data_IF_889838056692
#
_entry.id   IF_889838056692
#
_cell.length_a   1.000
_cell.length_b   1.000
_cell.length_c   1.000
_cell.angle_alpha   90.00
_cell.angle_beta   90.00
_cell.angle_gamma   90.00
#
_symmetry.space_group_name_H-M   'P 1'
#
loop_
_entity.id
_entity.type
_entity.pdbx_description
1 polymer ?
2 non-polymer ?
3 water ?
#
# COMPACT_ATOMS: atom_id res chain seq x y z
N UNK A 1 -11.54 22.98 -23.33
CA UNK A 1 -11.09 22.73 -21.96
C UNK A 1 -12.14 22.03 -21.10
N UNK A 2 -11.70 21.05 -20.32
CA UNK A 2 -12.59 20.39 -19.37
C UNK A 2 -12.04 20.55 -17.95
N UNK A 3 -12.97 20.58 -16.97
CA UNK A 3 -12.75 20.60 -15.52
C UNK A 3 -12.82 19.14 -15.09
N UNK A 4 -11.71 18.60 -14.55
CA UNK A 4 -11.72 17.23 -14.04
C UNK A 4 -11.96 17.36 -12.56
N UNK A 5 -12.90 16.59 -12.05
CA UNK A 5 -13.26 16.63 -10.66
C UNK A 5 -13.26 15.22 -10.12
N UNK A 6 -12.27 14.89 -9.31
CA UNK A 6 -12.21 13.54 -8.75
C UNK A 6 -12.28 13.60 -7.25
N UNK A 7 -13.07 12.70 -6.65
CA UNK A 7 -13.23 12.53 -5.20
C UNK A 7 -12.51 11.23 -4.86
N UNK A 8 -11.38 11.30 -4.12
CA UNK A 8 -10.55 10.11 -3.82
C UNK A 8 -10.39 9.89 -2.30
N UNK A 9 -9.65 8.82 -1.94
CA UNK A 9 -9.28 8.51 -0.55
C UNK A 9 -8.15 9.46 -0.14
N UNK A 10 -8.13 9.83 1.16
CA UNK A 10 -7.09 10.68 1.76
C UNK A 10 -5.70 10.01 1.77
N UNK A 11 -5.65 8.67 1.95
CA UNK A 11 -4.42 7.83 1.99
C UNK A 11 -3.79 7.77 0.62
N UNK A 12 -4.64 7.90 -0.40
CA UNK A 12 -4.24 7.84 -1.81
C UNK A 12 -3.99 9.17 -2.44
N UNK A 13 -4.38 10.31 -1.78
CA UNK A 13 -4.13 11.63 -2.36
C UNK A 13 -2.65 11.93 -2.66
N UNK A 14 -1.68 11.72 -1.72
CA UNK A 14 -0.26 11.96 -2.08
C UNK A 14 0.16 11.18 -3.34
N UNK A 15 -0.40 9.96 -3.52
CA UNK A 15 -0.13 9.17 -4.72
C UNK A 15 -0.76 9.79 -5.98
N UNK A 16 -1.88 10.51 -5.83
CA UNK A 16 -2.55 11.17 -6.96
C UNK A 16 -1.81 12.44 -7.32
N UNK A 17 -1.44 13.24 -6.30
CA UNK A 17 -0.72 14.49 -6.51
C UNK A 17 0.65 14.18 -7.14
N UNK A 18 1.29 13.08 -6.73
CA UNK A 18 2.58 12.63 -7.26
C UNK A 18 2.46 12.09 -8.70
N UNK A 19 1.38 11.35 -9.04
CA UNK A 19 1.18 10.86 -10.41
C UNK A 19 0.99 12.03 -11.37
N UNK A 20 0.07 12.97 -11.05
CA UNK A 20 -0.17 14.14 -11.91
C UNK A 20 1.07 15.03 -12.09
N UNK A 21 1.66 15.53 -10.99
CA UNK A 21 2.81 16.44 -11.02
C UNK A 21 4.01 16.02 -11.87
N UNK A 22 4.31 14.71 -11.91
CA UNK A 22 5.38 14.06 -12.67
C UNK A 22 5.15 14.19 -14.21
N UNK A 23 3.92 14.59 -14.61
CA UNK A 23 3.56 14.78 -16.00
C UNK A 23 3.31 16.26 -16.33
N UNK A 24 3.82 17.14 -15.48
CA UNK A 24 3.70 18.58 -15.64
C UNK A 24 2.34 19.16 -15.30
N UNK A 25 1.46 18.35 -14.69
CA UNK A 25 0.13 18.82 -14.30
C UNK A 25 0.15 19.45 -12.92
N UNK A 26 0.14 20.77 -12.93
CA UNK A 26 0.08 21.60 -11.74
C UNK A 26 -1.27 22.34 -11.90
N UNK A 27 -1.65 23.13 -10.91
CA UNK A 27 -2.89 23.88 -11.01
C UNK A 27 -4.10 23.27 -10.34
N UNK A 28 -3.95 22.06 -9.78
CA UNK A 28 -5.02 21.41 -9.05
C UNK A 28 -5.45 22.24 -7.84
N UNK A 29 -6.74 22.23 -7.54
CA UNK A 29 -7.30 22.87 -6.37
C UNK A 29 -7.86 21.72 -5.54
N UNK A 30 -7.54 21.69 -4.24
CA UNK A 30 -7.93 20.60 -3.33
C UNK A 30 -8.90 21.05 -2.20
N UNK A 31 -9.96 20.29 -1.99
CA UNK A 31 -10.96 20.57 -0.96
C UNK A 31 -11.15 19.33 -0.11
N UNK A 32 -11.16 19.52 1.22
CA UNK A 32 -11.48 18.45 2.18
C UNK A 32 -12.99 18.35 2.15
N UNK A 33 -13.50 17.16 1.81
CA UNK A 33 -14.95 16.91 1.69
C UNK A 33 -15.33 15.69 2.51
N UNK A 34 -16.61 15.37 2.50
CA UNK A 34 -17.13 14.17 3.11
C UNK A 34 -17.93 13.45 2.02
N UNK A 35 -17.77 12.13 1.99
CA UNK A 35 -18.45 11.20 1.08
C UNK A 35 -18.78 9.90 1.80
N UNK A 36 -19.38 8.92 1.08
CA UNK A 36 -19.80 7.58 1.56
C UNK A 36 -18.64 6.80 2.15
N UNK A 37 -18.84 6.27 3.36
CA UNK A 37 -17.82 5.52 4.09
C UNK A 37 -17.97 4.01 4.09
N UNK A 38 -17.96 3.40 5.32
CA UNK A 38 -18.09 1.97 5.70
C UNK A 38 -17.10 1.46 6.75
N UNK A 39 -15.82 1.25 6.38
CA UNK A 39 -14.73 0.76 7.25
C UNK A 39 -14.90 -0.68 7.81
N UNK A 40 -13.88 -1.15 8.55
CA UNK A 40 -13.80 -2.46 9.18
C UNK A 40 -13.80 -2.40 10.69
N UNK A 41 -13.63 -3.57 11.33
CA UNK A 41 -13.68 -3.66 12.79
C UNK A 41 -12.47 -4.20 13.53
N UNK A 42 -12.52 -5.42 14.16
CA UNK A 42 -13.52 -6.52 14.21
C UNK A 42 -15.03 -6.23 14.11
N UNK A 43 -15.53 -5.17 14.79
CA UNK A 43 -16.93 -4.73 14.79
C UNK A 43 -17.04 -3.17 14.71
N UNK A 44 -18.24 -2.53 14.59
CA UNK A 44 -19.62 -3.04 14.55
C UNK A 44 -20.35 -2.58 13.27
N UNK A 45 -21.51 -3.19 12.98
CA UNK A 45 -22.37 -2.86 11.82
C UNK A 45 -22.88 -1.42 11.96
N UNK A 46 -22.36 -0.52 11.11
CA UNK A 46 -22.73 0.89 11.10
C UNK A 46 -24.10 1.11 10.46
N UNK A 47 -25.11 1.37 11.31
CA UNK A 47 -26.50 1.62 10.92
C UNK A 47 -26.73 3.13 10.71
N UNK A 48 -27.99 3.56 10.75
CA UNK A 48 -28.35 4.97 10.61
C UNK A 48 -29.73 5.22 10.06
N UNK A 49 -30.34 6.32 10.52
CA UNK A 49 -31.67 6.74 10.11
C UNK A 49 -31.63 8.25 9.83
N UNK A 50 -31.78 8.70 8.57
CA UNK A 50 -32.00 7.93 7.33
C UNK A 50 -30.82 8.26 6.37
N UNK A 51 -30.27 7.30 5.59
CA UNK A 51 -30.59 5.87 5.49
C UNK A 51 -29.31 5.04 5.62
N UNK A 52 -28.69 5.07 6.83
CA UNK A 52 -27.48 4.35 7.23
C UNK A 52 -26.12 4.80 6.63
N UNK A 53 -26.11 5.90 5.86
CA UNK A 53 -24.86 6.39 5.24
C UNK A 53 -24.05 7.30 6.19
N UNK A 54 -22.82 6.84 6.54
CA UNK A 54 -21.85 7.53 7.38
C UNK A 54 -21.02 8.41 6.45
N UNK A 55 -21.17 9.75 6.54
CA UNK A 55 -20.35 10.66 5.72
C UNK A 55 -18.94 10.71 6.29
N UNK A 56 -17.97 10.32 5.47
CA UNK A 56 -16.57 10.24 5.90
C UNK A 56 -15.63 11.15 5.10
N UNK A 57 -14.53 11.62 5.75
CA UNK A 57 -13.57 12.49 5.05
C UNK A 57 -12.90 11.90 3.83
N UNK A 58 -12.90 12.67 2.74
CA UNK A 58 -12.30 12.31 1.45
C UNK A 58 -11.57 13.57 0.90
N UNK A 59 -10.92 13.46 -0.25
CA UNK A 59 -10.22 14.57 -0.90
C UNK A 59 -10.84 14.86 -2.28
N UNK A 60 -11.13 16.12 -2.56
CA UNK A 60 -11.60 16.55 -3.86
C UNK A 60 -10.49 17.37 -4.49
N UNK A 61 -10.12 16.99 -5.72
CA UNK A 61 -9.10 17.62 -6.54
C UNK A 61 -9.84 18.09 -7.76
N UNK A 62 -9.63 19.34 -8.17
CA UNK A 62 -10.21 19.90 -9.39
C UNK A 62 -9.05 20.38 -10.23
N UNK A 63 -9.03 20.02 -11.51
CA UNK A 63 -7.96 20.41 -12.43
C UNK A 63 -8.59 20.73 -13.78
N UNK A 64 -8.22 21.90 -14.31
CA UNK A 64 -8.71 22.37 -15.61
C UNK A 64 -7.58 22.25 -16.63
N UNK A 65 -7.74 21.29 -17.54
CA UNK A 65 -6.80 20.94 -18.62
C UNK A 65 -7.46 21.18 -19.99
N UNK A 66 -6.69 21.04 -21.07
CA UNK A 66 -7.16 21.18 -22.44
C UNK A 66 -7.84 19.87 -22.83
N UNK A 67 -8.71 19.91 -23.83
CA UNK A 67 -9.47 18.74 -24.29
C UNK A 67 -8.64 17.47 -24.56
N UNK A 68 -7.40 17.65 -25.07
CA UNK A 68 -6.47 16.55 -25.41
C UNK A 68 -5.72 15.92 -24.24
N UNK A 69 -5.69 16.59 -23.07
CA UNK A 69 -5.03 16.05 -21.86
C UNK A 69 -6.00 15.19 -21.07
N UNK A 70 -7.30 15.48 -21.17
CA UNK A 70 -8.40 14.80 -20.44
C UNK A 70 -8.20 13.30 -20.19
N UNK A 71 -8.01 12.50 -21.25
CA UNK A 71 -7.80 11.05 -21.12
C UNK A 71 -6.54 10.67 -20.38
N UNK A 72 -5.42 11.39 -20.65
CA UNK A 72 -4.13 11.20 -19.99
C UNK A 72 -4.31 11.47 -18.48
N UNK A 73 -4.95 12.59 -18.13
CA UNK A 73 -5.25 12.97 -16.74
C UNK A 73 -6.13 11.90 -16.06
N UNK A 74 -7.22 11.45 -16.72
CA UNK A 74 -8.12 10.40 -16.23
C UNK A 74 -7.35 9.13 -15.83
N UNK A 75 -6.53 8.59 -16.75
CA UNK A 75 -5.74 7.38 -16.52
C UNK A 75 -4.84 7.46 -15.30
N UNK A 76 -4.13 8.61 -15.17
CA UNK A 76 -3.21 8.94 -14.07
C UNK A 76 -3.90 8.93 -12.71
N UNK A 77 -5.12 9.50 -12.64
CA UNK A 77 -5.95 9.49 -11.43
C UNK A 77 -6.40 8.07 -11.10
N UNK A 78 -7.08 7.36 -12.05
CA UNK A 78 -7.61 6.01 -11.73
C UNK A 78 -6.56 5.05 -11.21
N UNK A 79 -5.34 5.07 -11.79
CA UNK A 79 -4.27 4.15 -11.42
C UNK A 79 -3.70 4.42 -10.04
N UNK A 80 -3.42 5.70 -9.76
CA UNK A 80 -2.89 6.16 -8.47
C UNK A 80 -3.90 6.08 -7.33
N UNK A 81 -5.19 6.33 -7.65
CA UNK A 81 -6.28 6.38 -6.66
C UNK A 81 -6.94 5.04 -6.39
N UNK A 82 -6.75 4.06 -7.29
CA UNK A 82 -7.32 2.71 -7.23
C UNK A 82 -6.75 1.86 -6.08
N UNK A 83 -7.62 1.07 -5.43
CA UNK A 83 -7.29 0.09 -4.37
C UNK A 83 -8.02 -1.23 -4.62
N UNK A 84 -9.17 -1.15 -5.29
CA UNK A 84 -10.02 -2.30 -5.59
C UNK A 84 -11.17 -2.48 -4.63
N UNK A 85 -11.10 -1.79 -3.49
CA UNK A 85 -12.14 -1.85 -2.47
C UNK A 85 -13.24 -0.80 -2.76
N UNK A 86 -14.53 -1.07 -2.41
CA UNK A 86 -15.59 -0.06 -2.62
C UNK A 86 -15.30 1.29 -1.92
N UNK A 87 -15.37 2.38 -2.69
CA UNK A 87 -15.10 3.72 -2.16
C UNK A 87 -13.82 4.40 -2.64
N UNK A 88 -13.24 3.93 -3.76
CA UNK A 88 -12.05 4.51 -4.38
C UNK A 88 -12.30 5.92 -4.98
N UNK A 89 -13.58 6.29 -5.12
CA UNK A 89 -13.98 7.56 -5.68
C UNK A 89 -14.46 7.53 -7.12
N UNK A 90 -14.83 8.72 -7.62
CA UNK A 90 -15.36 8.95 -8.97
C UNK A 90 -14.65 10.15 -9.60
N UNK A 91 -14.64 10.22 -10.94
CA UNK A 91 -14.06 11.33 -11.72
C UNK A 91 -15.17 11.86 -12.64
N UNK A 92 -15.45 13.16 -12.55
CA UNK A 92 -16.48 13.77 -13.39
C UNK A 92 -15.82 14.71 -14.34
N UNK A 93 -16.26 14.65 -15.60
CA UNK A 93 -15.76 15.52 -16.67
C UNK A 93 -16.81 16.60 -16.83
N UNK A 94 -16.42 17.82 -16.51
CA UNK A 94 -17.34 18.95 -16.58
C UNK A 94 -16.84 19.92 -17.60
N UNK A 95 -17.72 20.33 -18.55
CA UNK A 95 -17.30 21.34 -19.53
C UNK A 95 -16.97 22.68 -18.88
N UNK A 96 -15.89 23.30 -19.36
CA UNK A 96 -15.43 24.62 -18.97
C UNK A 96 -15.43 25.43 -20.27
N UNK A 97 -16.26 26.47 -20.31
CA UNK A 97 -16.34 27.30 -21.50
C UNK A 97 -15.12 28.22 -21.71
N UNK A 98 -14.59 28.77 -20.62
CA UNK A 98 -13.43 29.65 -20.74
C UNK A 98 -12.70 29.80 -19.42
N UNK A 99 -11.38 29.98 -19.50
CA UNK A 99 -10.50 30.16 -18.36
C UNK A 99 -9.88 31.53 -18.50
N UNK A 100 -9.69 32.22 -17.37
CA UNK A 100 -9.06 33.54 -17.28
C UNK A 100 -7.92 33.42 -16.24
N UNK A 101 -6.67 33.74 -16.64
CA UNK A 101 -5.53 33.75 -15.73
C UNK A 101 -5.43 35.19 -15.21
N UNK A 102 -5.69 35.41 -13.89
CA UNK A 102 -5.71 36.73 -13.24
C UNK A 102 -4.44 37.57 -13.43
N UNK A 103 -3.25 36.97 -13.21
CA UNK A 103 -1.97 37.68 -13.32
C UNK A 103 -1.69 38.26 -14.74
N UNK A 104 -2.20 37.58 -15.80
CA UNK A 104 -1.91 37.95 -17.18
C UNK A 104 -3.11 38.37 -18.01
N UNK A 105 -4.32 38.04 -17.56
CA UNK A 105 -5.53 38.33 -18.34
C UNK A 105 -5.66 37.44 -19.55
N UNK A 106 -4.83 36.37 -19.63
CA UNK A 106 -4.82 35.39 -20.71
C UNK A 106 -6.07 34.53 -20.64
N UNK A 107 -6.52 34.08 -21.81
CA UNK A 107 -7.73 33.29 -21.98
C UNK A 107 -7.50 32.15 -22.98
N UNK A 108 -8.30 31.10 -22.86
CA UNK A 108 -8.19 29.92 -23.72
C UNK A 108 -7.25 28.88 -23.15
N UNK A 109 -6.74 27.99 -24.01
CA UNK A 109 -5.80 26.92 -23.63
C UNK A 109 -4.40 27.43 -23.19
N UNK A 110 -3.99 28.64 -23.64
CA UNK A 110 -2.70 29.26 -23.28
C UNK A 110 -2.67 29.62 -21.78
N UNK A 111 -3.81 30.09 -21.24
CA UNK A 111 -4.02 30.46 -19.84
C UNK A 111 -3.66 29.34 -18.84
N UNK A 112 -3.82 28.06 -19.25
CA UNK A 112 -3.54 26.90 -18.39
C UNK A 112 -2.04 26.54 -18.39
N UNK B 1 3.97 15.87 31.43
CA UNK B 1 3.50 15.94 30.05
C UNK B 1 2.98 17.32 29.77
N UNK B 2 3.27 17.85 28.55
CA UNK B 2 2.85 19.20 28.16
C UNK B 2 2.35 19.26 26.74
N UNK B 3 1.27 20.02 26.54
CA UNK B 3 0.78 20.23 25.19
C UNK B 3 1.51 21.43 24.68
N UNK B 4 2.28 21.22 23.62
CA UNK B 4 2.99 22.26 22.91
C UNK B 4 2.04 22.63 21.79
N UNK B 5 1.56 23.86 21.83
CA UNK B 5 0.59 24.36 20.87
C UNK B 5 1.19 25.54 20.14
N UNK B 6 1.32 25.41 18.81
CA UNK B 6 1.92 26.47 18.01
C UNK B 6 1.11 26.76 16.75
N UNK B 7 1.06 28.05 16.38
CA UNK B 7 0.37 28.54 15.20
C UNK B 7 1.43 29.13 14.30
N UNK B 8 1.67 28.48 13.15
CA UNK B 8 2.73 28.83 12.20
C UNK B 8 2.17 29.17 10.81
N UNK B 9 3.06 29.58 9.89
CA UNK B 9 2.71 29.86 8.49
C UNK B 9 2.47 28.51 7.79
N UNK B 10 1.49 28.47 6.89
CA UNK B 10 1.22 27.29 6.07
C UNK B 10 2.42 26.98 5.12
N UNK B 11 3.21 28.01 4.73
CA UNK B 11 4.40 27.80 3.89
C UNK B 11 5.53 27.22 4.73
N UNK B 12 5.54 27.55 6.03
CA UNK B 12 6.56 27.07 6.96
C UNK B 12 6.20 25.75 7.64
N UNK B 13 4.89 25.35 7.60
CA UNK B 13 4.44 24.06 8.12
C UNK B 13 5.24 22.85 7.59
N UNK B 14 5.41 22.63 6.25
CA UNK B 14 6.21 21.48 5.79
C UNK B 14 7.58 21.27 6.44
N UNK B 15 8.31 22.34 6.76
CA UNK B 15 9.62 22.27 7.44
C UNK B 15 9.44 21.96 8.91
N UNK B 16 8.44 22.61 9.58
CA UNK B 16 8.13 22.34 10.99
C UNK B 16 7.96 20.84 11.13
N UNK B 17 7.10 20.20 10.30
CA UNK B 17 6.86 18.75 10.32
C UNK B 17 8.15 17.90 10.12
N UNK B 18 8.92 18.13 9.03
CA UNK B 18 10.18 17.44 8.77
C UNK B 18 11.17 17.56 9.96
N UNK B 19 11.27 18.76 10.58
CA UNK B 19 12.13 18.99 11.75
C UNK B 19 11.80 18.08 12.94
N UNK B 20 10.49 17.88 13.18
CA UNK B 20 9.96 17.05 14.28
C UNK B 20 10.08 15.53 14.00
N UNK B 21 9.82 15.09 12.76
CA UNK B 21 9.90 13.69 12.36
C UNK B 21 11.33 13.12 12.38
N UNK B 22 12.34 13.94 12.03
CA UNK B 22 13.72 13.48 12.07
C UNK B 22 14.14 13.15 13.52
N UNK B 23 13.64 13.97 14.48
CA UNK B 23 13.91 13.86 15.91
C UNK B 23 12.97 12.93 16.71
N UNK B 24 12.16 12.14 15.99
CA UNK B 24 11.26 11.16 16.59
C UNK B 24 9.94 11.71 17.10
N UNK B 25 9.71 13.02 16.89
CA UNK B 25 8.48 13.64 17.32
C UNK B 25 7.33 13.52 16.34
N UNK B 26 6.74 12.32 16.36
CA UNK B 26 5.55 11.93 15.63
C UNK B 26 4.46 12.10 16.68
N UNK B 27 3.20 12.15 16.28
CA UNK B 27 2.12 12.33 17.24
C UNK B 27 1.54 13.72 17.27
N UNK B 28 1.85 14.54 16.27
CA UNK B 28 1.29 15.87 16.20
C UNK B 28 -0.10 15.84 15.58
N UNK B 29 -0.96 16.76 16.02
CA UNK B 29 -2.30 16.93 15.47
C UNK B 29 -2.25 18.29 14.81
N UNK B 30 -2.75 18.34 13.58
CA UNK B 30 -2.77 19.55 12.75
C UNK B 30 -4.23 20.04 12.46
N UNK B 31 -4.46 21.34 12.67
CA UNK B 31 -5.73 22.04 12.41
C UNK B 31 -5.47 23.25 11.52
N UNK B 32 -6.34 23.46 10.51
CA UNK B 32 -6.29 24.71 9.73
C UNK B 32 -7.02 25.74 10.59
N UNK B 33 -6.44 26.93 10.73
CA UNK B 33 -7.01 28.03 11.52
C UNK B 33 -6.85 29.33 10.75
N UNK B 34 -7.31 30.44 11.35
CA UNK B 34 -7.14 31.83 10.88
C UNK B 34 -6.50 32.62 12.03
N UNK B 35 -5.47 33.38 11.70
CA UNK B 35 -4.72 34.16 12.67
C UNK B 35 -4.57 35.62 12.31
N UNK B 36 -4.03 36.40 13.28
CA UNK B 36 -3.81 37.84 13.25
N UNK B 37 -3.14 38.29 10.47
CA UNK B 37 -3.33 39.66 10.01
C UNK B 37 -2.15 40.08 9.17
N UNK B 38 -2.42 40.44 7.90
CA UNK B 38 -1.49 40.80 6.82
C UNK B 38 -0.12 41.40 7.14
N UNK B 39 0.71 41.53 6.10
CA UNK B 39 2.01 42.14 6.20
C UNK B 39 2.01 43.36 5.25
N UNK B 40 1.74 44.53 5.83
CA UNK B 40 1.67 45.80 5.12
C UNK B 40 0.39 45.96 4.34
N UNK B 41 -0.54 46.72 4.90
CA UNK B 41 -1.85 47.00 4.30
C UNK B 41 -3.00 46.44 5.12
N UNK B 51 -9.86 49.89 6.41
CA UNK B 51 -10.44 48.56 6.27
C UNK B 51 -10.45 47.79 7.62
N UNK B 52 -10.95 46.54 7.60
CA UNK B 52 -11.03 45.64 8.75
C UNK B 52 -9.74 44.79 8.87
N UNK B 53 -9.28 44.52 10.12
CA UNK B 53 -8.10 43.69 10.38
C UNK B 53 -8.38 42.21 10.00
N UNK B 54 -7.76 41.79 8.88
CA UNK B 54 -7.96 40.53 8.17
C UNK B 54 -7.30 39.26 8.72
N UNK B 55 -8.12 38.28 9.15
CA UNK B 55 -7.65 36.97 9.63
C UNK B 55 -7.24 36.17 8.41
N UNK B 56 -6.08 35.52 8.48
CA UNK B 56 -5.50 34.77 7.37
C UNK B 56 -5.28 33.32 7.70
N UNK B 57 -5.28 32.44 6.69
CA UNK B 57 -5.06 31.02 6.97
C UNK B 57 -3.67 30.73 7.52
N UNK B 58 -3.64 30.04 8.65
CA UNK B 58 -2.41 29.62 9.31
C UNK B 58 -2.56 28.13 9.59
N UNK B 59 -1.52 27.52 10.13
CA UNK B 59 -1.55 26.11 10.50
C UNK B 59 -1.30 25.99 12.01
N UNK B 60 -2.19 25.27 12.71
CA UNK B 60 -2.04 24.99 14.14
C UNK B 60 -1.55 23.56 14.38
N UNK B 61 -0.38 23.41 15.02
CA UNK B 61 0.11 22.08 15.40
C UNK B 61 0.02 21.84 16.91
N UNK B 62 -0.47 20.66 17.29
CA UNK B 62 -0.64 20.19 18.67
C UNK B 62 0.16 18.90 18.90
N UNK B 63 1.17 18.98 19.77
CA UNK B 63 2.00 17.84 20.15
C UNK B 63 2.13 17.78 21.68
N UNK B 64 1.67 16.69 22.29
CA UNK B 64 1.76 16.48 23.73
C UNK B 64 3.00 15.61 24.00
N UNK B 65 4.03 16.17 24.67
CA UNK B 65 5.29 15.48 24.93
C UNK B 65 5.64 15.40 26.41
N UNK B 66 6.67 14.59 26.73
CA UNK B 66 7.29 14.48 28.06
C UNK B 66 7.88 15.86 28.41
N UNK B 67 8.04 16.14 29.72
CA UNK B 67 8.64 17.40 30.19
C UNK B 67 10.08 17.59 29.66
N UNK B 68 10.89 16.50 29.59
CA UNK B 68 12.28 16.56 29.12
C UNK B 68 12.43 16.93 27.64
N UNK B 69 11.41 16.55 26.85
CA UNK B 69 11.35 16.81 25.43
C UNK B 69 10.89 18.24 25.07
N UNK B 70 10.24 18.96 26.02
CA UNK B 70 9.68 20.32 25.81
C UNK B 70 10.65 21.35 25.18
N UNK B 71 11.85 21.52 25.76
CA UNK B 71 12.82 22.47 25.19
C UNK B 71 13.32 22.02 23.82
N UNK B 72 13.49 20.70 23.63
CA UNK B 72 13.91 20.11 22.37
C UNK B 72 12.88 20.48 21.29
N UNK B 73 11.56 20.21 21.53
CA UNK B 73 10.48 20.48 20.57
C UNK B 73 10.29 21.97 20.23
N UNK B 74 10.34 22.88 21.23
CA UNK B 74 10.24 24.34 21.01
C UNK B 74 11.39 24.80 20.08
N UNK B 75 12.62 24.40 20.43
CA UNK B 75 13.83 24.72 19.66
C UNK B 75 13.69 24.37 18.19
N UNK B 76 13.18 23.16 17.91
CA UNK B 76 12.95 22.63 16.57
C UNK B 76 11.91 23.49 15.85
N UNK B 77 10.75 23.73 16.51
CA UNK B 77 9.66 24.53 15.94
C UNK B 77 10.13 25.93 15.63
N UNK B 78 10.76 26.60 16.62
CA UNK B 78 11.25 27.98 16.45
C UNK B 78 12.14 28.15 15.21
N UNK B 79 13.10 27.22 15.01
CA UNK B 79 14.07 27.24 13.91
C UNK B 79 13.43 26.98 12.56
N UNK B 80 12.54 25.97 12.49
CA UNK B 80 11.89 25.57 11.26
C UNK B 80 10.74 26.49 10.82
N UNK B 81 10.16 27.28 11.76
CA UNK B 81 9.05 28.21 11.51
C UNK B 81 9.46 29.71 11.39
N UNK B 82 10.71 30.05 11.80
CA UNK B 82 11.24 31.43 11.78
C UNK B 82 11.45 31.98 10.36
N UNK B 83 11.18 33.28 10.14
CA UNK B 83 11.49 34.01 8.89
C UNK B 83 12.00 35.42 9.25
N UNK B 84 11.69 35.87 10.46
CA UNK B 84 12.03 37.20 10.94
C UNK B 84 10.94 38.24 10.73
N UNK B 85 9.94 37.99 9.84
CA UNK B 85 8.86 38.98 9.65
C UNK B 85 7.69 38.72 10.58
N UNK B 86 6.90 39.78 10.94
CA UNK B 86 5.69 39.56 11.78
C UNK B 86 4.71 38.54 11.20
N UNK B 87 4.20 37.67 12.07
CA UNK B 87 3.25 36.63 11.69
C UNK B 87 3.87 35.26 11.61
N UNK B 88 5.07 35.08 12.18
CA UNK B 88 5.75 33.78 12.25
C UNK B 88 4.96 32.83 13.15
N UNK B 89 4.22 33.42 14.10
CA UNK B 89 3.39 32.72 15.05
C UNK B 89 3.93 32.67 16.45
N UNK B 90 3.18 32.01 17.35
CA UNK B 90 3.55 31.84 18.76
C UNK B 90 3.40 30.40 19.15
N UNK B 91 4.09 30.01 20.23
CA UNK B 91 4.09 28.69 20.83
C UNK B 91 3.51 28.86 22.23
N UNK B 92 2.69 27.89 22.63
CA UNK B 92 2.06 27.86 23.94
C UNK B 92 2.38 26.54 24.61
N UNK B 93 2.73 26.61 25.91
CA UNK B 93 3.07 25.46 26.75
C UNK B 93 1.87 25.26 27.67
N UNK B 94 1.09 24.22 27.43
CA UNK B 94 -0.12 23.96 28.20
C UNK B 94 0.01 22.67 29.05
N UNK B 95 -0.27 22.74 30.36
CA UNK B 95 -0.22 21.51 31.18
C UNK B 95 -1.24 20.42 30.79
N UNK B 96 -0.77 19.19 30.69
CA UNK B 96 -1.61 18.04 30.39
C UNK B 96 -1.55 17.13 31.63
N UNK B 97 -2.65 17.08 32.38
CA UNK B 97 -2.76 16.32 33.64
C UNK B 97 -2.71 14.82 33.51
N UNK B 98 -2.97 14.30 32.29
CA UNK B 98 -2.92 12.87 31.95
C UNK B 98 -3.12 12.60 30.46
N UNK B 99 -2.55 11.49 29.98
CA UNK B 99 -2.69 11.00 28.61
C UNK B 99 -3.22 9.56 28.63
N UNK B 100 -4.28 9.28 27.85
CA UNK B 100 -4.82 7.92 27.71
C UNK B 100 -4.74 7.46 26.23
N UNK B 101 -3.86 6.49 25.93
CA UNK B 101 -3.76 5.88 24.60
C UNK B 101 -4.96 4.93 24.48
N UNK B 102 -5.91 5.23 23.56
CA UNK B 102 -7.18 4.49 23.35
C UNK B 102 -7.04 3.00 23.12
N UNK B 103 -6.16 2.63 22.19
CA UNK B 103 -5.82 1.29 21.75
C UNK B 103 -5.49 0.33 22.92
N UNK B 104 -4.68 0.81 23.89
CA UNK B 104 -4.17 0.04 25.05
C UNK B 104 -4.89 0.32 26.37
N UNK B 105 -5.22 1.58 26.63
CA UNK B 105 -5.89 1.99 27.86
C UNK B 105 -4.92 2.44 28.92
N UNK B 106 -3.62 2.36 28.60
CA UNK B 106 -2.52 2.77 29.45
C UNK B 106 -2.43 4.31 29.55
N UNK B 107 -1.68 4.79 30.55
CA UNK B 107 -1.52 6.21 30.87
C UNK B 107 -0.05 6.57 31.19
N UNK B 108 0.25 7.86 31.41
CA UNK B 108 1.60 8.32 31.73
C UNK B 108 2.51 8.68 30.55
N UNK B 109 3.81 8.87 30.84
CA UNK B 109 4.85 9.28 29.89
C UNK B 109 5.12 8.35 28.68
N UNK B 110 5.11 7.01 28.88
CA UNK B 110 5.34 6.02 27.81
C UNK B 110 4.26 6.07 26.73
N UNK B 111 3.00 6.33 27.14
CA UNK B 111 1.82 6.44 26.28
C UNK B 111 1.90 7.59 25.24
N UNK B 112 3.08 8.20 25.10
CA UNK B 112 3.38 9.24 24.12
C UNK B 112 4.39 8.67 23.12
N UNK C 1 16.13 -23.06 21.14
CA UNK C 1 15.56 -22.79 19.82
C UNK C 1 14.05 -22.75 19.95
N UNK C 2 13.38 -22.01 19.03
CA UNK C 2 11.92 -21.88 18.99
C UNK C 2 11.39 -21.91 17.57
N UNK C 3 10.22 -22.51 17.36
CA UNK C 3 9.60 -22.41 16.06
C UNK C 3 8.71 -21.17 16.09
N UNK C 4 8.89 -20.31 15.08
CA UNK C 4 8.12 -19.09 14.88
C UNK C 4 7.18 -19.44 13.74
N UNK C 5 5.93 -19.66 14.11
CA UNK C 5 4.86 -20.01 13.19
C UNK C 5 4.04 -18.74 12.95
N UNK C 6 3.74 -18.41 11.68
CA UNK C 6 2.92 -17.24 11.34
C UNK C 6 1.95 -17.55 10.20
N UNK C 7 0.74 -17.06 10.34
CA UNK C 7 -0.33 -17.22 9.36
C UNK C 7 -0.59 -15.80 8.93
N UNK C 8 -0.25 -15.52 7.67
CA UNK C 8 -0.27 -14.17 7.11
C UNK C 8 -1.01 -14.08 5.79
N UNK C 9 -1.54 -12.89 5.49
CA UNK C 9 -2.27 -12.63 4.24
C UNK C 9 -1.35 -12.97 3.07
N UNK C 10 -1.86 -13.75 2.09
CA UNK C 10 -1.11 -14.15 0.90
C UNK C 10 -0.50 -12.95 0.19
N UNK C 11 -1.24 -11.81 0.10
CA UNK C 11 -0.78 -10.55 -0.51
C UNK C 11 0.44 -9.99 0.22
N UNK C 12 0.48 -10.16 1.58
CA UNK C 12 1.55 -9.67 2.47
C UNK C 12 2.77 -10.57 2.54
N UNK C 13 2.62 -11.89 2.24
CA UNK C 13 3.73 -12.87 2.26
C UNK C 13 5.03 -12.43 1.54
N UNK C 14 5.00 -11.91 0.28
CA UNK C 14 6.25 -11.54 -0.41
C UNK C 14 7.17 -10.59 0.37
N UNK C 15 6.58 -9.59 1.06
CA UNK C 15 7.27 -8.60 1.88
C UNK C 15 7.88 -9.30 3.11
N UNK C 16 7.06 -10.11 3.84
CA UNK C 16 7.52 -10.88 5.02
C UNK C 16 8.79 -11.66 4.63
N UNK C 17 8.72 -12.39 3.50
CA UNK C 17 9.80 -13.18 2.90
C UNK C 17 11.08 -12.31 2.68
N UNK C 18 10.94 -11.16 2.01
CA UNK C 18 12.03 -10.21 1.74
C UNK C 18 12.69 -9.68 3.02
N UNK C 19 11.87 -9.25 4.01
CA UNK C 19 12.30 -8.70 5.32
C UNK C 19 13.16 -9.65 6.17
N UNK C 20 12.89 -10.97 6.10
CA UNK C 20 13.60 -12.01 6.84
C UNK C 20 14.91 -12.38 6.10
N UNK C 21 14.87 -12.41 4.75
CA UNK C 21 16.04 -12.71 3.92
C UNK C 21 17.02 -11.53 3.93
N UNK C 22 16.50 -10.28 3.85
CA UNK C 22 17.31 -9.06 3.92
C UNK C 22 18.11 -9.04 5.23
N UNK C 23 17.51 -9.56 6.33
CA UNK C 23 18.13 -9.71 7.64
C UNK C 23 18.82 -11.07 7.83
N UNK C 24 18.89 -11.87 6.77
CA UNK C 24 19.54 -13.17 6.78
C UNK C 24 18.85 -14.27 7.55
N UNK C 25 17.52 -14.35 7.45
CA UNK C 25 16.77 -15.41 8.11
C UNK C 25 16.10 -16.26 7.06
N UNK C 26 16.90 -17.13 6.48
CA UNK C 26 16.48 -18.10 5.49
C UNK C 26 16.13 -19.33 6.33
N UNK C 27 15.63 -20.37 5.68
CA UNK C 27 15.25 -21.56 6.44
C UNK C 27 13.78 -21.64 6.79
N UNK C 28 12.95 -20.89 6.09
CA UNK C 28 11.51 -20.98 6.34
C UNK C 28 10.86 -22.05 5.48
N UNK C 29 9.80 -22.66 6.01
CA UNK C 29 8.95 -23.67 5.37
C UNK C 29 7.67 -22.91 5.14
N UNK C 30 7.10 -23.04 3.94
CA UNK C 30 5.87 -22.33 3.59
C UNK C 30 4.79 -23.36 3.22
N UNK C 31 3.57 -23.15 3.73
CA UNK C 31 2.41 -24.01 3.48
C UNK C 31 1.23 -23.12 3.13
N UNK C 32 0.40 -23.57 2.20
CA UNK C 32 -0.84 -22.89 1.82
C UNK C 32 -1.84 -23.47 2.80
N UNK C 33 -2.63 -22.60 3.39
CA UNK C 33 -3.60 -22.93 4.43
C UNK C 33 -4.82 -22.07 4.24
N UNK C 34 -5.84 -22.34 5.03
CA UNK C 34 -7.08 -21.59 5.06
C UNK C 34 -7.37 -21.26 6.52
N UNK C 35 -7.90 -20.07 6.75
CA UNK C 35 -8.20 -19.59 8.09
C UNK C 35 -9.27 -18.52 8.18
N UNK C 36 -9.47 -18.00 9.42
CA UNK C 36 -10.45 -16.98 9.87
C UNK C 36 -10.64 -15.93 8.79
N UNK C 37 -11.60 -16.21 7.90
CA UNK C 37 -11.89 -15.37 6.76
C UNK C 37 -13.14 -14.53 6.90
N UNK C 38 -12.96 -13.32 7.46
CA UNK C 38 -13.96 -12.26 7.69
C UNK C 38 -14.79 -11.98 6.41
N UNK C 52 -20.65 -17.85 6.72
CA UNK C 52 -20.35 -17.85 8.16
C UNK C 52 -18.94 -17.29 8.30
N UNK C 53 -18.04 -18.15 8.76
CA UNK C 53 -16.62 -17.92 8.84
C UNK C 53 -16.20 -18.72 7.63
N UNK C 54 -16.20 -18.07 6.45
CA UNK C 54 -15.77 -18.70 5.21
C UNK C 54 -14.24 -18.84 5.36
N UNK C 55 -13.72 -20.08 5.31
CA UNK C 55 -12.27 -20.32 5.44
C UNK C 55 -11.60 -19.77 4.19
N UNK C 56 -10.75 -18.76 4.36
CA UNK C 56 -10.07 -18.15 3.24
C UNK C 56 -8.56 -18.48 3.15
N UNK C 57 -8.01 -18.57 1.91
CA UNK C 57 -6.59 -18.93 1.77
C UNK C 57 -5.63 -17.91 2.37
N UNK C 58 -4.66 -18.45 3.15
CA UNK C 58 -3.63 -17.70 3.85
C UNK C 58 -2.30 -18.45 3.70
N UNK C 59 -1.21 -17.82 4.12
CA UNK C 59 0.12 -18.39 3.99
C UNK C 59 0.69 -18.63 5.39
N UNK C 60 0.96 -19.90 5.69
CA UNK C 60 1.55 -20.37 6.92
C UNK C 60 3.07 -20.40 6.74
N UNK C 61 3.78 -19.75 7.66
CA UNK C 61 5.22 -19.59 7.69
C UNK C 61 5.73 -20.28 8.98
N UNK C 62 6.81 -21.06 8.87
CA UNK C 62 7.43 -21.76 10.01
C UNK C 62 8.94 -21.66 9.87
N UNK C 63 9.58 -21.13 10.88
CA UNK C 63 11.02 -20.93 10.89
C UNK C 63 11.52 -21.15 12.30
N UNK C 64 12.43 -22.11 12.47
CA UNK C 64 12.98 -22.43 13.77
C UNK C 64 14.26 -21.61 13.96
N UNK C 65 14.32 -20.84 15.07
CA UNK C 65 15.45 -19.95 15.36
C UNK C 65 15.92 -20.02 16.84
N UNK C 66 17.25 -19.82 17.06
CA UNK C 66 17.84 -19.75 18.41
C UNK C 66 17.10 -18.69 19.24
N UNK C 67 16.90 -18.95 20.55
CA UNK C 67 16.18 -18.07 21.48
C UNK C 67 16.50 -16.60 21.33
N UNK C 68 17.79 -16.24 21.17
CA UNK C 68 18.25 -14.86 21.04
C UNK C 68 17.94 -14.16 19.69
N UNK C 69 17.33 -14.88 18.74
CA UNK C 69 16.93 -14.33 17.44
C UNK C 69 15.39 -14.24 17.30
N UNK C 70 14.66 -14.72 18.32
CA UNK C 70 13.18 -14.77 18.37
C UNK C 70 12.48 -13.42 18.25
N UNK C 71 12.84 -12.44 19.11
CA UNK C 71 12.20 -11.11 19.10
C UNK C 71 12.38 -10.30 17.83
N UNK C 72 13.56 -10.43 17.22
CA UNK C 72 13.97 -9.80 15.96
C UNK C 72 13.03 -10.29 14.86
N UNK C 73 13.00 -11.63 14.63
CA UNK C 73 12.17 -12.31 13.62
C UNK C 73 10.69 -11.95 13.75
N UNK C 74 10.16 -11.93 15.01
CA UNK C 74 8.80 -11.49 15.31
C UNK C 74 8.62 -10.06 14.77
N UNK C 75 9.57 -9.19 15.11
CA UNK C 75 9.56 -7.79 14.68
C UNK C 75 9.62 -7.66 13.18
N UNK C 76 10.36 -8.56 12.52
CA UNK C 76 10.45 -8.56 11.06
C UNK C 76 9.13 -8.99 10.46
N UNK C 77 8.48 -10.01 11.07
CA UNK C 77 7.19 -10.54 10.62
C UNK C 77 6.07 -9.56 10.90
N UNK C 78 5.91 -9.10 12.17
CA UNK C 78 4.84 -8.15 12.54
C UNK C 78 4.85 -6.88 11.70
N UNK C 79 6.04 -6.30 11.41
CA UNK C 79 6.14 -5.05 10.64
C UNK C 79 5.94 -5.19 9.13
N UNK C 80 6.32 -6.32 8.53
CA UNK C 80 6.07 -6.52 7.10
C UNK C 80 4.72 -7.22 6.78
N UNK C 81 4.11 -7.92 7.74
CA UNK C 81 2.79 -8.56 7.52
C UNK C 81 1.60 -7.62 7.84
N UNK C 82 1.85 -6.54 8.59
CA UNK C 82 0.82 -5.62 9.07
C UNK C 82 0.12 -4.75 8.04
N UNK C 83 -1.23 -4.64 8.17
CA UNK C 83 -2.06 -3.71 7.38
C UNK C 83 -2.90 -2.84 8.32
N UNK C 84 -3.37 -3.42 9.42
CA UNK C 84 -4.19 -2.70 10.40
C UNK C 84 -5.64 -3.10 10.35
N UNK C 85 -6.04 -3.92 9.37
CA UNK C 85 -7.41 -4.43 9.23
C UNK C 85 -7.48 -5.85 9.81
N UNK C 86 -8.65 -6.31 10.33
CA UNK C 86 -8.72 -7.69 10.85
C UNK C 86 -8.37 -8.71 9.77
N UNK C 87 -7.77 -9.81 10.17
CA UNK C 87 -7.34 -10.88 9.26
C UNK C 87 -5.86 -10.84 8.93
N UNK C 88 -5.11 -9.98 9.64
CA UNK C 88 -3.67 -9.81 9.51
C UNK C 88 -2.94 -11.07 9.97
N UNK C 89 -3.57 -11.79 10.87
CA UNK C 89 -3.10 -13.06 11.38
C UNK C 89 -2.42 -13.01 12.73
N UNK C 90 -1.75 -14.12 13.05
CA UNK C 90 -1.07 -14.33 14.33
C UNK C 90 0.27 -15.02 14.16
N UNK C 91 1.09 -14.92 15.21
CA UNK C 91 2.39 -15.56 15.33
C UNK C 91 2.32 -16.43 16.58
N UNK C 92 2.93 -17.62 16.52
CA UNK C 92 2.98 -18.56 17.63
C UNK C 92 4.45 -18.93 17.94
N UNK C 93 4.79 -19.00 19.24
CA UNK C 93 6.12 -19.36 19.74
C UNK C 93 6.01 -20.74 20.35
N UNK C 94 6.60 -21.72 19.68
CA UNK C 94 6.54 -23.15 20.05
C UNK C 94 7.95 -23.66 20.41
N UNK C 95 8.14 -24.30 21.61
CA UNK C 95 9.47 -24.78 21.98
C UNK C 95 9.97 -25.94 21.15
N UNK C 96 11.23 -25.84 20.74
CA UNK C 96 11.88 -26.86 19.96
C UNK C 96 12.92 -27.44 20.89
N UNK C 97 12.90 -28.76 21.09
CA UNK C 97 13.80 -29.45 22.00
C UNK C 97 15.14 -29.76 21.39
N UNK C 98 15.17 -29.98 20.07
CA UNK C 98 16.36 -30.22 19.27
C UNK C 98 16.06 -30.11 17.78
N UNK C 99 17.11 -29.88 16.98
CA UNK C 99 17.10 -29.81 15.52
C UNK C 99 18.17 -30.81 15.08
N UNK C 100 17.92 -31.54 13.97
CA UNK C 100 18.89 -32.45 13.37
C UNK C 100 19.00 -32.13 11.87
N UNK C 101 20.12 -31.50 11.43
CA UNK C 101 20.34 -31.24 10.00
C UNK C 101 20.67 -32.60 9.36
N UNK C 102 19.95 -32.94 8.27
CA UNK C 102 20.07 -34.22 7.58
C UNK C 102 21.43 -34.46 6.90
N UNK C 103 21.96 -33.41 6.24
CA UNK C 103 23.23 -33.48 5.53
C UNK C 103 24.42 -33.73 6.47
N UNK C 104 24.65 -32.78 7.40
CA UNK C 104 25.78 -32.72 8.33
C UNK C 104 25.70 -33.61 9.57
N UNK C 105 24.48 -33.97 9.99
CA UNK C 105 24.27 -34.78 11.19
C UNK C 105 24.33 -34.02 12.50
N UNK C 106 24.71 -32.73 12.44
CA UNK C 106 24.86 -31.82 13.59
C UNK C 106 23.52 -31.46 14.26
N UNK C 107 23.54 -31.34 15.60
CA UNK C 107 22.36 -31.00 16.38
C UNK C 107 22.50 -29.62 17.06
N UNK C 108 21.59 -29.28 17.97
CA UNK C 108 21.62 -28.00 18.69
C UNK C 108 21.56 -26.75 17.84
N UNK C 109 21.93 -25.60 18.43
CA UNK C 109 21.94 -24.28 17.77
C UNK C 109 22.78 -24.27 16.48
N UNK C 110 23.80 -25.15 16.43
CA UNK C 110 24.74 -25.33 15.31
C UNK C 110 24.08 -25.89 14.05
N UNK C 111 23.08 -26.78 14.22
CA UNK C 111 22.30 -27.35 13.13
C UNK C 111 21.63 -26.26 12.30
N UNK C 112 21.38 -25.10 12.93
CA UNK C 112 20.73 -23.93 12.34
C UNK C 112 21.68 -22.97 11.58
N UNK C 113 23.02 -23.19 11.68
CA UNK C 113 24.06 -22.36 11.04
C UNK C 113 24.01 -22.37 9.50
N UNK D 1 -8.92 -18.42 -30.30
CA UNK D 1 -8.34 -18.57 -28.96
C UNK D 1 -7.93 -20.01 -28.65
N UNK D 2 -6.76 -20.17 -28.06
CA UNK D 2 -6.27 -21.47 -27.63
C UNK D 2 -5.83 -21.34 -26.18
N UNK D 3 -5.86 -22.47 -25.47
CA UNK D 3 -5.36 -22.61 -24.12
C UNK D 3 -3.98 -23.21 -24.26
N UNK D 4 -2.99 -22.59 -23.63
CA UNK D 4 -1.63 -23.14 -23.58
C UNK D 4 -1.48 -23.76 -22.19
N UNK D 5 -1.19 -25.06 -22.15
CA UNK D 5 -1.04 -25.78 -20.88
C UNK D 5 0.37 -26.33 -20.85
N UNK D 6 1.20 -25.78 -19.93
CA UNK D 6 2.59 -26.20 -19.80
C UNK D 6 2.90 -26.79 -18.42
N UNK D 7 3.53 -27.97 -18.42
CA UNK D 7 3.99 -28.62 -17.20
C UNK D 7 5.50 -28.37 -17.16
N UNK D 8 5.94 -27.56 -16.21
CA UNK D 8 7.35 -27.19 -16.16
C UNK D 8 7.97 -27.53 -14.81
N UNK D 9 9.30 -27.72 -14.78
CA UNK D 9 10.06 -27.99 -13.55
C UNK D 9 9.88 -26.76 -12.64
N UNK D 10 9.67 -27.01 -11.33
CA UNK D 10 9.49 -25.96 -10.33
C UNK D 10 10.63 -24.92 -10.27
N UNK D 11 11.90 -25.36 -10.43
CA UNK D 11 13.13 -24.53 -10.39
C UNK D 11 13.17 -23.53 -11.52
N UNK D 12 12.56 -23.92 -12.65
CA UNK D 12 12.52 -23.12 -13.88
C UNK D 12 11.34 -22.17 -13.94
N UNK D 13 10.25 -22.48 -13.20
CA UNK D 13 9.03 -21.68 -13.21
C UNK D 13 9.20 -20.15 -13.11
N UNK D 14 9.91 -19.57 -12.11
CA UNK D 14 10.10 -18.11 -12.11
C UNK D 14 10.63 -17.51 -13.42
N UNK D 15 11.55 -18.22 -14.14
CA UNK D 15 12.07 -17.80 -15.46
C UNK D 15 10.94 -17.78 -16.51
N UNK D 16 10.02 -18.78 -16.48
CA UNK D 16 8.88 -18.87 -17.41
C UNK D 16 7.90 -17.73 -17.14
N UNK D 17 7.62 -17.49 -15.84
CA UNK D 17 6.73 -16.42 -15.38
C UNK D 17 7.31 -15.08 -15.88
N UNK D 18 8.61 -14.81 -15.56
CA UNK D 18 9.28 -13.57 -15.99
C UNK D 18 9.25 -13.32 -17.51
N UNK D 19 9.57 -14.36 -18.33
CA UNK D 19 9.61 -14.28 -19.80
C UNK D 19 8.26 -14.00 -20.47
N UNK D 20 7.15 -14.52 -19.90
CA UNK D 20 5.80 -14.29 -20.43
C UNK D 20 5.37 -12.85 -20.11
N UNK D 21 5.48 -12.42 -18.83
CA UNK D 21 5.11 -11.08 -18.35
C UNK D 21 5.92 -9.98 -19.04
N UNK D 22 7.21 -10.27 -19.37
CA UNK D 22 8.13 -9.38 -20.09
C UNK D 22 7.59 -9.07 -21.51
N UNK D 23 6.67 -9.92 -22.04
CA UNK D 23 6.03 -9.69 -23.32
C UNK D 23 4.54 -9.33 -23.18
N UNK D 24 4.18 -8.92 -21.96
CA UNK D 24 2.83 -8.50 -21.60
C UNK D 24 1.81 -9.61 -21.51
N UNK D 25 2.24 -10.82 -21.11
CA UNK D 25 1.36 -11.98 -20.95
C UNK D 25 1.11 -12.26 -19.47
N UNK D 26 0.17 -11.52 -18.87
CA UNK D 26 -0.24 -11.71 -17.49
C UNK D 26 -1.45 -12.66 -17.51
N UNK D 27 -2.12 -12.84 -16.37
CA UNK D 27 -3.32 -13.67 -16.33
C UNK D 27 -3.15 -15.18 -16.55
N UNK D 28 -1.98 -15.72 -16.23
CA UNK D 28 -1.80 -17.16 -16.31
C UNK D 28 -2.41 -17.78 -15.02
N UNK D 29 -2.80 -19.06 -15.07
CA UNK D 29 -3.33 -19.81 -13.92
C UNK D 29 -2.27 -20.85 -13.56
N UNK D 30 -1.89 -20.87 -12.27
CA UNK D 30 -0.84 -21.75 -11.77
C UNK D 30 -1.37 -22.76 -10.74
N UNK D 31 -0.98 -24.02 -10.94
CA UNK D 31 -1.39 -25.16 -10.11
C UNK D 31 -0.19 -26.02 -9.79
N UNK D 32 -0.01 -26.36 -8.51
CA UNK D 32 1.04 -27.30 -8.07
C UNK D 32 0.54 -28.70 -8.38
N UNK D 33 1.32 -29.44 -9.17
CA UNK D 33 0.94 -30.77 -9.64
C UNK D 33 2.05 -31.77 -9.39
N UNK D 34 1.76 -33.04 -9.65
CA UNK D 34 2.74 -34.12 -9.58
C UNK D 34 2.78 -34.80 -10.96
N UNK D 35 3.98 -35.18 -11.39
CA UNK D 35 4.25 -35.88 -12.64
C UNK D 35 5.68 -36.39 -12.72
N UNK D 36 6.08 -36.78 -13.95
CA UNK D 36 7.43 -37.18 -14.41
C UNK D 36 8.43 -37.78 -13.38
N UNK D 37 9.66 -37.27 -13.39
CA UNK D 37 10.75 -37.72 -12.54
C UNK D 37 11.90 -38.39 -13.27
N UNK D 38 13.04 -37.64 -13.42
CA UNK D 38 14.36 -38.04 -13.96
C UNK D 38 15.32 -36.87 -14.06
N UNK D 52 12.74 -42.81 -12.58
CA UNK D 52 11.94 -43.23 -11.43
C UNK D 52 10.43 -43.28 -11.74
N UNK D 53 9.72 -44.27 -11.15
CA UNK D 53 8.26 -44.41 -11.31
C UNK D 53 7.48 -43.46 -10.34
N UNK D 54 8.23 -42.71 -9.53
CA UNK D 54 7.77 -41.77 -8.50
C UNK D 54 7.28 -40.47 -9.14
N UNK D 55 6.07 -40.02 -8.71
CA UNK D 55 5.43 -38.81 -9.21
C UNK D 55 5.88 -37.65 -8.40
N UNK D 56 6.70 -36.80 -9.00
CA UNK D 56 7.31 -35.68 -8.32
C UNK D 56 6.63 -34.32 -8.57
N UNK D 57 6.63 -33.41 -7.57
CA UNK D 57 6.04 -32.07 -7.78
C UNK D 57 6.57 -31.33 -8.99
N UNK D 58 5.63 -30.68 -9.71
CA UNK D 58 5.91 -29.86 -10.89
C UNK D 58 4.95 -28.68 -10.87
N UNK D 59 5.03 -27.81 -11.88
CA UNK D 59 4.19 -26.63 -12.00
C UNK D 59 3.39 -26.73 -13.29
N UNK D 60 2.06 -26.70 -13.18
CA UNK D 60 1.23 -26.62 -14.36
C UNK D 60 0.90 -25.14 -14.54
N UNK D 61 1.01 -24.66 -15.77
CA UNK D 61 0.72 -23.28 -16.16
C UNK D 61 -0.33 -23.39 -17.23
N UNK D 62 -1.36 -22.55 -17.12
CA UNK D 62 -2.40 -22.46 -18.13
C UNK D 62 -2.54 -20.98 -18.50
N UNK D 63 -2.48 -20.70 -19.80
CA UNK D 63 -2.68 -19.36 -20.34
C UNK D 63 -3.54 -19.47 -21.60
N UNK D 64 -4.62 -18.69 -21.65
CA UNK D 64 -5.55 -18.64 -22.78
C UNK D 64 -5.24 -17.38 -23.57
N UNK D 65 -4.78 -17.55 -24.81
CA UNK D 65 -4.41 -16.45 -25.69
C UNK D 65 -5.08 -16.56 -27.06
N UNK D 66 -5.13 -15.43 -27.76
CA UNK D 66 -5.62 -15.32 -29.14
C UNK D 66 -4.73 -16.21 -30.04
N UNK D 67 -5.32 -16.80 -31.10
CA UNK D 67 -4.67 -17.70 -32.07
C UNK D 67 -3.33 -17.18 -32.60
N UNK D 68 -3.24 -15.85 -32.86
CA UNK D 68 -2.02 -15.25 -33.42
C UNK D 68 -0.92 -14.94 -32.39
N UNK D 69 -1.07 -15.43 -31.14
CA UNK D 69 -0.08 -15.27 -30.09
C UNK D 69 0.45 -16.64 -29.60
N UNK D 70 -0.20 -17.75 -30.02
CA UNK D 70 0.16 -19.13 -29.67
C UNK D 70 1.68 -19.43 -29.81
N UNK D 71 2.20 -19.48 -31.07
CA UNK D 71 3.61 -19.76 -31.37
C UNK D 71 4.66 -18.90 -30.62
N UNK D 72 4.34 -17.60 -30.37
CA UNK D 72 5.20 -16.70 -29.60
C UNK D 72 5.33 -17.21 -28.14
N UNK D 73 4.21 -17.47 -27.44
CA UNK D 73 4.23 -17.98 -26.05
C UNK D 73 4.86 -19.39 -25.98
N UNK D 74 4.61 -20.25 -27.00
CA UNK D 74 5.26 -21.56 -27.11
C UNK D 74 6.79 -21.37 -27.06
N UNK D 75 7.29 -20.38 -27.81
CA UNK D 75 8.73 -20.04 -27.84
C UNK D 75 9.20 -19.49 -26.51
N UNK D 76 8.37 -18.69 -25.86
CA UNK D 76 8.71 -18.09 -24.58
C UNK D 76 8.75 -19.11 -23.44
N UNK D 77 7.93 -20.18 -23.57
CA UNK D 77 7.91 -21.26 -22.60
C UNK D 77 9.07 -22.26 -22.85
N UNK D 78 9.33 -22.69 -24.10
CA UNK D 78 10.42 -23.66 -24.33
C UNK D 78 11.81 -23.11 -24.00
N UNK D 79 12.08 -21.85 -24.36
CA UNK D 79 13.39 -21.25 -24.10
C UNK D 79 13.67 -20.96 -22.63
N UNK D 80 12.62 -20.62 -21.84
CA UNK D 80 12.79 -20.29 -20.43
C UNK D 80 12.70 -21.49 -19.50
N UNK D 81 11.98 -22.54 -19.93
CA UNK D 81 11.81 -23.79 -19.17
C UNK D 81 12.85 -24.85 -19.54
N UNK D 82 13.57 -24.67 -20.67
CA UNK D 82 14.55 -25.65 -21.15
C UNK D 82 15.74 -25.82 -20.22
N UNK D 83 16.12 -27.08 -19.97
CA UNK D 83 17.33 -27.44 -19.25
C UNK D 83 18.13 -28.38 -20.18
N UNK D 84 17.40 -29.29 -20.83
CA UNK D 84 17.94 -30.29 -21.75
C UNK D 84 17.73 -31.71 -21.26
N UNK D 85 17.60 -31.88 -19.95
CA UNK D 85 17.43 -33.19 -19.36
C UNK D 85 15.99 -33.71 -19.52
N UNK D 86 15.75 -35.05 -19.48
CA UNK D 86 14.37 -35.55 -19.43
C UNK D 86 13.69 -34.97 -18.18
N UNK D 87 12.46 -34.53 -18.33
CA UNK D 87 11.72 -33.95 -17.22
C UNK D 87 11.41 -32.47 -17.38
N UNK D 88 11.86 -31.86 -18.53
CA UNK D 88 11.62 -30.43 -18.87
C UNK D 88 10.15 -30.10 -19.01
N UNK D 89 9.40 -31.07 -19.46
CA UNK D 89 7.96 -30.93 -19.60
C UNK D 89 7.43 -31.00 -21.01
N UNK D 90 6.16 -30.60 -21.13
CA UNK D 90 5.31 -30.66 -22.30
C UNK D 90 4.38 -29.47 -22.32
N UNK D 91 4.03 -29.02 -23.52
CA UNK D 91 3.10 -27.93 -23.76
C UNK D 91 1.99 -28.49 -24.66
N UNK D 92 0.74 -28.41 -24.19
CA UNK D 92 -0.42 -28.84 -24.98
C UNK D 92 -1.21 -27.62 -25.44
N UNK D 93 -1.72 -27.70 -26.68
CA UNK D 93 -2.54 -26.68 -27.31
C UNK D 93 -3.94 -27.27 -27.38
N UNK D 94 -4.85 -26.65 -26.62
CA UNK D 94 -6.23 -27.09 -26.49
C UNK D 94 -7.13 -25.98 -27.04
N UNK D 95 -8.05 -26.32 -27.98
CA UNK D 95 -8.96 -25.27 -28.46
C UNK D 95 -9.84 -24.76 -27.31
N UNK D 96 -10.16 -23.45 -27.37
CA UNK D 96 -11.08 -22.73 -26.51
C UNK D 96 -12.04 -22.08 -27.52
N UNK D 97 -13.35 -22.19 -27.29
CA UNK D 97 -14.34 -21.63 -28.20
C UNK D 97 -14.78 -20.24 -27.81
N UNK D 98 -14.93 -19.99 -26.49
CA UNK D 98 -15.25 -18.68 -25.97
C UNK D 98 -14.73 -18.41 -24.56
N UNK D 99 -14.44 -17.14 -24.30
CA UNK D 99 -14.00 -16.58 -23.04
C UNK D 99 -15.07 -15.57 -22.62
N UNK D 100 -15.21 -15.39 -21.30
CA UNK D 100 -16.15 -14.48 -20.67
C UNK D 100 -15.37 -13.83 -19.55
N UNK D 101 -15.43 -12.49 -19.49
CA UNK D 101 -14.81 -11.75 -18.41
C UNK D 101 -15.95 -11.51 -17.42
N UNK D 102 -15.78 -11.94 -16.18
CA UNK D 102 -16.80 -11.76 -15.14
C UNK D 102 -17.06 -10.24 -14.85
N UNK D 103 -15.99 -9.40 -14.79
CA UNK D 103 -16.07 -7.96 -14.50
C UNK D 103 -16.82 -7.09 -15.52
N UNK D 104 -16.75 -7.43 -16.83
CA UNK D 104 -17.43 -6.65 -17.87
C UNK D 104 -18.51 -7.43 -18.62
N UNK D 105 -18.50 -8.76 -18.46
CA UNK D 105 -19.42 -9.64 -19.17
C UNK D 105 -19.03 -9.79 -20.63
N UNK D 106 -17.86 -9.24 -21.01
CA UNK D 106 -17.35 -9.27 -22.38
C UNK D 106 -16.82 -10.65 -22.77
N UNK D 107 -16.99 -10.97 -24.06
CA UNK D 107 -16.63 -12.24 -24.68
C UNK D 107 -15.56 -12.06 -25.77
N UNK D 108 -15.35 -13.10 -26.57
CA UNK D 108 -14.38 -13.12 -27.65
C UNK D 108 -12.96 -12.82 -27.24
N UNK D 109 -12.14 -12.45 -28.23
CA UNK D 109 -10.71 -12.13 -28.07
C UNK D 109 -10.49 -10.88 -27.23
N UNK D 110 -11.38 -9.89 -27.38
CA UNK D 110 -11.31 -8.60 -26.69
C UNK D 110 -11.39 -8.72 -25.16
N UNK D 111 -11.94 -9.85 -24.64
CA UNK D 111 -12.02 -10.14 -23.20
C UNK D 111 -10.66 -10.59 -22.64
N UNK D 112 -9.69 -10.93 -23.52
CA UNK D 112 -8.34 -11.34 -23.13
C UNK D 112 -7.36 -10.14 -23.17
X LIG E 1 -20.41 22.58 -11.27
X LIG F 1 -6.03 23.54 25.29
X LIG G 1 4.04 -27.63 16.02
#
# INVERSE_FOLDING_TARGET
MKKIEAIVRAEKFPEVKAALEERGFYGMTVTDVKGRGQQGGMQIQFRGRTMEVTLLPKVKLEIVVKDDAVEEVIGLIVNSAFTGSPGDGKIFIIPVEDVVRIRTGERGDDSLEHHHHHH
MKKIEAIVRAEKFPEVKAALEERGFYGMTVTDVKGRGQQGGMQIQFRGRTMEVTLLPKVKLEIVVKDDAVEEVIGLIVNSAFTGSPGDGKIFIIPVEDVVRIRTGERGDDSLEHHHHHH
MKKIEAIVRAEKFPEVKAALEERGFYGMTVTDVKGRGQQGGMQIQFRGRTMEVTLLPKVKLEIVVKDDAVEEVIGLIVNSAFTGSPGDGKIFIIPVEDVVRIRTGERGDDSLEHHHHHH
MKKIEAIVRAEKFPEVKAALEERGFYGMTVTDVKGRGQQGGMQIQFRGRTMEVTLLPKVKLEIVVKDDAVEEVIGLIVNSAFTGSPGDGKIFIIPVEDVVRIRTGERGDDSLEHHHHHH
CL CL
CL CL
CL CL
#
